data_IF_746860090191
#
_entry.id   IF_746860090191
#
_cell.length_a   1.000
_cell.length_b   1.000
_cell.length_c   1.000
_cell.angle_alpha   90.00
_cell.angle_beta   90.00
_cell.angle_gamma   90.00
#
_symmetry.space_group_name_H-M   'P 1'
#
loop_
_entity.id
_entity.type
_entity.pdbx_description
1 polymer ?
#
# COMPACT_ATOMS: atom_id res chain seq x y z
N UNK A 1 -10.11 4.75 4.73
CA UNK A 1 -9.27 5.25 3.78
C UNK A 1 -8.74 4.01 2.85
N UNK A 2 -8.32 3.65 1.86
CA UNK A 2 -7.72 3.08 1.36
C UNK A 2 -6.48 2.42 1.57
N UNK A 3 -6.27 1.08 1.77
CA UNK A 3 -4.82 0.32 2.38
C UNK A 3 -4.49 0.09 1.14
N UNK A 4 -3.26 -0.26 0.82
CA UNK A 4 -2.37 -1.02 -0.08
C UNK A 4 -1.48 -1.54 0.73
N UNK A 5 -1.36 -2.98 -0.24
CA UNK A 5 0.09 -3.80 0.40
C UNK A 5 0.75 -4.07 -0.98
N UNK A 6 1.88 -3.75 -0.94
CA UNK A 6 2.24 -3.92 -2.56
C UNK A 6 3.57 -4.77 -2.52
N UNK A 7 3.89 -5.57 -1.42
CA UNK A 7 4.79 -6.49 -1.05
C UNK A 7 4.30 -7.77 -1.51
N UNK A 8 4.83 -8.70 -1.58
CA UNK A 8 4.57 -10.22 -2.14
C UNK A 8 5.59 -10.82 -1.44
N UNK A 9 5.48 -12.06 -0.73
CA UNK A 9 6.25 -13.05 0.22
C UNK A 9 6.98 -14.19 -0.67
N UNK A 10 6.31 -14.65 -2.24
CA UNK A 10 6.41 -15.39 -2.70
C UNK A 10 7.67 -15.13 -3.78
N UNK A 11 8.48 -13.66 -3.65
CA UNK A 11 8.86 -13.01 -4.43
C UNK A 11 8.40 -12.50 -5.54
N UNK A 12 9.17 -11.56 -6.65
CA UNK A 12 8.96 -10.59 -7.60
C UNK A 12 7.67 -11.30 -8.52
N UNK A 13 7.46 -12.56 -9.22
CA UNK A 13 6.78 -13.41 -9.79
C UNK A 13 5.25 -13.35 -9.50
N UNK A 14 4.57 -12.98 -8.10
CA UNK A 14 3.32 -12.61 -7.74
C UNK A 14 2.96 -11.19 -7.45
N UNK A 15 4.14 -10.20 -7.94
CA UNK A 15 4.41 -9.03 -7.20
C UNK A 15 3.39 -8.29 -8.94
N UNK A 16 2.80 -7.40 -8.44
CA UNK A 16 2.13 -6.13 -9.62
C UNK A 16 3.70 -4.82 -9.34
N UNK A 17 3.54 -4.25 -10.35
CA UNK A 17 5.10 -3.61 -10.66
C UNK A 17 4.66 -2.43 -9.95
N UNK A 18 5.41 -1.57 -8.66
CA UNK A 18 5.57 -0.77 -8.35
C UNK A 18 4.91 0.68 -8.94
N UNK A 19 5.05 0.41 -9.82
CA UNK A 19 5.07 1.71 -10.98
C UNK A 19 3.29 1.51 -10.94
N UNK A 20 2.65 0.69 -11.43
CA UNK A 20 1.20 0.18 -12.11
C UNK A 20 0.21 0.31 -10.17
N UNK A 21 1.05 0.20 -9.45
CA UNK A 21 0.25 0.27 -8.09
C UNK A 21 0.20 1.77 -7.65
N UNK A 22 1.14 2.76 -7.80
CA UNK A 22 1.09 3.72 -7.69
C UNK A 22 0.23 4.53 -8.85
N UNK A 23 0.16 4.06 -10.59
CA UNK A 23 -0.62 4.79 -11.27
C UNK A 23 -2.00 4.62 -11.13
N UNK A 24 -2.29 2.91 -10.22
CA UNK A 24 -3.96 2.55 -9.70
C UNK A 24 -4.24 3.32 -8.66
N UNK A 25 -3.24 3.81 -7.67
CA UNK A 25 -3.69 4.39 -6.50
C UNK A 25 -4.22 6.39 -7.24
N UNK A 26 -3.46 6.79 -8.19
CA UNK A 26 -3.64 7.75 -8.58
C UNK A 26 -4.87 8.12 -9.21
N UNK A 27 -4.63 7.19 -10.34
CA UNK A 27 -6.54 7.13 -11.26
C UNK A 27 -7.98 6.88 -9.76
N UNK A 28 -7.87 6.33 -9.19
CA UNK A 28 -8.68 6.01 -7.83
C UNK A 28 -8.77 7.73 -7.19
N UNK A 29 -7.62 8.09 -6.88
CA UNK A 29 -7.56 9.45 -6.42
C UNK A 29 -8.34 10.66 -7.17
N UNK A 30 -8.10 10.72 -8.68
CA UNK A 30 -8.63 11.40 -9.51
C UNK A 30 -10.01 11.59 -9.13
N UNK A 31 -10.71 10.33 -9.27
CA UNK A 31 -11.86 10.45 -9.26
C UNK A 31 -12.93 10.36 -7.83
N UNK A 32 -11.93 10.58 -6.61
CA UNK A 32 -12.23 10.44 -5.34
C UNK A 32 -11.20 11.19 -4.75
N UNK A 33 -11.64 11.71 -3.63
CA UNK A 33 -10.62 12.44 -2.41
C UNK A 33 -10.63 11.22 -1.75
N UNK A 34 -9.33 10.86 -2.01
CA UNK A 34 -9.14 9.01 -1.36
C UNK A 34 -7.49 9.58 -0.43
N UNK A 35 -7.69 8.80 1.02
CA UNK A 35 -6.23 9.09 1.66
C UNK A 35 -6.14 7.39 1.13
N UNK A 36 -4.59 7.49 1.40
CA UNK A 36 -3.92 5.84 0.83
C UNK A 36 -3.10 5.83 2.61
N UNK A 37 -3.06 4.53 2.93
CA UNK A 37 -1.77 4.14 3.66
C UNK A 37 -1.31 2.61 2.99
N UNK A 38 0.03 2.94 3.11
CA UNK A 38 0.75 1.54 2.69
C UNK A 38 1.41 0.69 3.51
N UNK A 39 1.01 -0.67 3.52
CA UNK A 39 1.10 -1.65 4.49
C UNK A 39 2.03 -2.42 4.37
N UNK A 40 3.11 -3.37 4.97
CA UNK A 40 3.62 -4.52 4.68
C UNK A 40 4.74 -4.41 5.68
N UNK A 41 6.19 -5.40 5.29
CA UNK A 41 6.94 -5.95 5.97
C UNK A 41 8.06 -4.71 6.15
N UNK A 42 9.46 -4.49 6.75
CA UNK A 42 10.65 -3.97 6.46
C UNK A 42 11.04 -4.08 5.31
N UNK A 43 10.44 -5.20 4.50
CA UNK A 43 11.39 -5.30 3.27
C UNK A 43 11.17 -4.99 1.99
N UNK A 44 9.50 -4.36 2.27
CA UNK A 44 8.81 -4.01 1.34
C UNK A 44 8.79 -2.23 0.96
N UNK A 45 10.17 -1.84 2.24
CA UNK A 45 10.08 -0.34 2.26
C UNK A 45 10.25 0.17 1.03
N UNK A 46 11.11 -0.09 0.23
CA UNK A 46 11.33 0.62 -1.37
C UNK A 46 10.77 0.69 -1.70
N UNK A 47 9.81 -0.55 -2.02
CA UNK A 47 8.54 -0.17 -2.94
C UNK A 47 7.54 0.25 -2.35
N UNK A 48 7.28 0.74 -1.31
CA UNK A 48 6.39 1.20 -0.51
C UNK A 48 7.12 3.09 -0.68
N UNK A 49 8.53 3.71 -0.56
CA UNK A 49 8.49 5.15 -1.23
C UNK A 49 8.66 5.07 -2.70
N UNK A 50 8.64 4.36 -3.55
CA UNK A 50 8.64 4.54 -4.82
C UNK A 50 7.04 4.42 -4.79
N UNK A 51 6.16 4.04 -4.51
CA UNK A 51 4.54 4.41 -4.01
C UNK A 51 4.08 5.73 -3.70
N UNK A 52 4.88 5.83 -2.54
CA UNK A 52 4.23 6.97 -2.04
C UNK A 52 4.76 8.23 -2.40
N UNK A 53 6.49 8.04 -3.28
CA UNK A 53 6.69 9.90 -3.72
C UNK A 53 5.73 9.64 -4.58
N UNK A 54 4.93 8.70 -5.10
CA UNK A 54 3.82 9.23 -6.80
C UNK A 54 2.74 9.74 -6.14
N UNK A 55 2.46 9.37 -4.98
CA UNK A 55 0.82 9.96 -4.49
C UNK A 55 0.88 11.07 -3.49
N UNK A 56 2.52 11.02 -3.08
CA UNK A 56 2.50 12.80 -2.36
C UNK A 56 1.54 12.88 -0.85
N UNK A 57 1.25 13.91 -0.66
CA UNK A 57 0.38 14.25 0.74
C UNK A 57 -0.98 13.35 0.79
N UNK A 58 -1.12 12.56 -0.30
CA UNK A 58 -2.49 11.34 -0.43
C UNK A 58 -1.96 10.24 0.61
N UNK A 59 -0.64 10.12 0.60
CA UNK A 59 -0.29 8.74 1.12
C UNK A 59 0.62 8.56 2.32
N UNK A 60 0.53 8.08 3.34
CA UNK A 60 0.87 7.51 4.26
C UNK A 60 1.42 6.05 3.91
N UNK A 61 2.83 6.53 4.62
CA UNK A 61 3.60 4.96 4.67
C UNK A 61 3.74 4.62 6.02
N UNK A 62 3.13 3.25 5.92
CA UNK A 62 3.20 2.32 7.29
C UNK A 62 3.84 1.04 7.61
N UNK A 63 4.66 0.78 6.04
CA UNK A 63 5.35 -0.37 5.85
C UNK A 63 6.62 -0.16 7.29
N UNK A 64 6.69 -1.53 7.56
CA UNK A 64 7.32 -1.44 8.59
C UNK A 64 7.52 -1.12 9.66
N UNK A 65 6.18 0.08 10.21
CA UNK A 65 5.61 0.73 10.90
C UNK A 65 5.03 -0.22 12.06
N UNK A 66 4.28 -1.39 11.61
CA UNK A 66 3.23 -1.59 12.61
C UNK A 66 3.44 -3.09 12.79
N UNK A 67 2.97 -3.29 14.29
CA UNK A 67 2.56 -4.42 14.53
C UNK A 67 1.84 -5.16 13.91
N UNK A 68 1.26 -6.60 14.26
CA UNK A 68 0.28 -7.23 13.67
C UNK A 68 -0.97 -6.37 14.42
N UNK A 69 -1.19 -6.53 15.59
CA UNK A 69 -1.85 -6.16 16.16
C UNK A 69 -2.72 -4.33 15.67
N UNK A 70 -1.67 -3.45 15.73
CA UNK A 70 -1.99 -2.28 15.05
C UNK A 70 -2.65 -2.73 13.64
N UNK A 71 -2.12 -3.26 12.63
CA UNK A 71 -2.05 -3.62 11.54
C UNK A 71 -3.73 -4.03 10.76
N UNK A 72 -4.37 -5.18 12.31
CA UNK A 72 -5.74 -5.36 12.55
C UNK A 72 -6.22 -4.52 12.72
N UNK A 73 -6.44 -3.18 13.08
CA UNK A 73 -6.89 -2.40 13.99
C UNK A 73 -6.58 -1.10 12.41
N UNK A 74 -6.03 -0.95 11.96
CA UNK A 74 -5.87 0.34 10.66
C UNK A 74 -6.20 -0.64 9.53
N UNK A 75 -6.32 -2.09 9.50
CA UNK A 75 -7.11 -2.06 8.35
C UNK A 75 -8.57 -2.36 8.42
N UNK A 76 -9.24 -2.53 9.46
CA UNK A 76 -10.32 -2.05 10.04
C UNK A 76 -11.01 -0.61 9.55
N UNK A 77 -10.50 0.39 9.43
CA UNK A 77 -10.43 1.43 8.86
C UNK A 77 -10.34 1.79 7.45
N UNK A 78 -9.87 0.38 6.49
CA UNK A 78 -9.89 0.76 4.94
C UNK A 78 -11.09 0.18 4.72
N UNK A 79 -11.88 1.16 3.72
CA UNK A 79 -12.82 0.56 3.14
C UNK A 79 -12.67 -0.34 1.72
N UNK A 80 -11.39 -0.17 1.56
CA UNK A 80 -10.97 -1.26 0.68
C UNK A 80 -9.76 -1.23 1.13
N UNK A 81 -9.19 -2.82 -0.01
CA UNK A 81 -7.62 -3.01 0.12
C UNK A 81 -7.01 -3.62 -0.72
N UNK A 82 -6.18 -2.30 -1.57
CA UNK A 82 -5.32 -3.04 -2.92
C UNK A 82 -3.92 -4.09 -2.87
N UNK A 83 -4.32 -5.25 -3.01
CA UNK A 83 -3.43 -6.02 -2.41
C UNK A 83 -2.74 -7.03 -3.75
N UNK A 84 -1.80 -7.78 -3.32
CA UNK A 84 -1.30 -9.19 -4.00
C UNK A 84 -1.88 -10.14 -3.18
N UNK A 85 -1.31 -11.28 -3.94
CA UNK A 85 -2.13 -12.42 -3.08
C UNK A 85 -0.63 -12.73 -2.29
N UNK A 86 -0.95 -12.46 -1.16
CA UNK A 86 -0.27 -12.31 0.42
C UNK A 86 -0.67 -11.94 1.30
N UNK A 87 -0.15 -12.83 2.26
CA UNK A 87 -0.46 -12.77 3.61
C UNK A 87 -0.17 -11.58 4.60
#
# INVERSE_FOLDING_TARGET
MLGLCPGAEYGPAKRWLPERFAEAAAAISAQAKTKWILFGTKKDRAIGETIAAALGDNCSNRIGQTTLDELIEELRGCRALLTNDTG
#
